data_IF_462310365311
#
_entry.id   IF_462310365311
#
_cell.length_a   1.000
_cell.length_b   1.000
_cell.length_c   1.000
_cell.angle_alpha   90.00
_cell.angle_beta   90.00
_cell.angle_gamma   90.00
#
_symmetry.space_group_name_H-M   'P 1'
#
loop_
_entity.id
_entity.type
_entity.pdbx_description
1 polymer ?
#
# COMPACT_ATOMS: atom_id res chain seq x y z
N UNK A 1 -11.57 -18.06 4.22
CA UNK A 1 -10.49 -17.08 3.86
C UNK A 1 -11.38 -15.85 4.71
N UNK A 2 -10.82 -14.99 5.80
CA UNK A 2 -10.63 -13.98 6.27
C UNK A 2 -10.51 -12.50 5.87
N UNK A 3 -10.67 -11.43 5.95
CA UNK A 3 -10.02 -10.68 5.43
C UNK A 3 -10.16 -9.12 6.43
N UNK A 4 -9.16 -8.84 7.04
CA UNK A 4 -8.82 -7.44 7.28
C UNK A 4 -8.36 -6.14 6.44
N UNK A 5 -9.22 -5.02 6.77
CA UNK A 5 -8.59 -3.95 6.42
C UNK A 5 -7.82 -3.04 7.35
N UNK A 6 -6.70 -2.46 6.94
CA UNK A 6 -5.78 -1.76 8.39
C UNK A 6 -5.29 -0.42 7.78
N UNK A 7 -5.70 0.37 8.45
CA UNK A 7 -5.91 1.88 8.13
C UNK A 7 -4.56 2.72 9.27
N UNK A 8 -4.29 3.29 8.84
CA UNK A 8 -3.23 4.34 9.86
C UNK A 8 -3.87 5.78 9.64
N UNK A 9 -4.77 6.44 10.61
CA UNK A 9 -5.27 7.69 10.07
C UNK A 9 -4.78 9.25 10.77
N UNK A 10 -4.93 9.91 9.94
CA UNK A 10 -4.04 11.29 11.23
C UNK A 10 -4.82 11.90 10.39
N UNK A 11 -5.95 12.63 11.63
CA UNK A 11 -6.58 14.21 11.33
C UNK A 11 -8.17 13.67 9.92
N UNK A 12 -8.45 12.59 10.13
CA UNK A 12 -9.19 11.95 8.99
C UNK A 12 -10.13 13.31 8.69
N UNK A 13 -10.27 13.28 7.54
CA UNK A 13 -11.13 13.90 6.79
C UNK A 13 -12.66 13.30 5.62
N UNK A 14 -13.13 14.26 5.11
CA UNK A 14 -14.21 13.75 4.34
C UNK A 14 -13.91 12.21 3.40
N UNK A 15 -12.62 12.39 3.16
CA UNK A 15 -12.53 11.23 1.98
C UNK A 15 -12.27 9.72 2.99
N UNK A 16 -11.50 9.54 3.86
CA UNK A 16 -11.58 8.95 5.28
C UNK A 16 -13.20 8.67 5.09
N UNK A 17 -14.20 9.14 5.71
CA UNK A 17 -15.71 9.20 5.95
C UNK A 17 -16.12 8.27 4.77
N UNK A 18 -15.80 8.70 2.86
CA UNK A 18 -16.00 8.04 1.76
C UNK A 18 -15.20 6.53 1.58
N UNK A 19 -14.16 6.62 2.05
CA UNK A 19 -14.01 5.35 2.28
C UNK A 19 -14.41 4.39 3.44
N UNK A 20 -14.62 4.41 4.05
CA UNK A 20 -15.11 3.83 4.98
C UNK A 20 -16.67 2.99 4.47
N UNK A 21 -17.35 4.30 4.11
CA UNK A 21 -18.79 4.17 3.02
C UNK A 21 -18.31 2.75 2.03
N UNK A 22 -17.31 3.01 1.10
CA UNK A 22 -16.53 2.28 -0.15
C UNK A 22 -16.92 0.45 0.61
N UNK A 23 -16.02 0.72 1.47
CA UNK A 23 -15.67 -0.54 2.37
C UNK A 23 -16.58 -1.37 2.22
N UNK A 24 -17.37 -0.80 3.13
CA UNK A 24 -18.87 -1.38 3.16
C UNK A 24 -20.22 -2.16 2.49
N UNK A 25 -19.27 -1.61 1.38
CA UNK A 25 -20.58 -1.60 -0.16
C UNK A 25 -19.56 -2.82 -1.04
N UNK A 26 -18.52 -3.60 -0.67
CA UNK A 26 -17.66 -4.01 -1.51
C UNK A 26 -17.97 -5.25 -1.35
N UNK A 27 -18.15 -6.45 -2.86
CA UNK A 27 -18.75 -7.66 -3.03
C UNK A 27 -17.99 -8.90 -1.77
N UNK A 28 -16.91 -8.37 -1.49
CA UNK A 28 -16.30 -8.78 -0.32
C UNK A 28 -15.93 -8.19 0.69
N UNK A 29 -17.00 -8.14 1.58
CA UNK A 29 -16.83 -7.24 2.96
C UNK A 29 -15.84 -7.79 3.54
N UNK A 30 -14.73 -6.57 3.70
CA UNK A 30 -13.52 -7.19 5.06
C UNK A 30 -14.65 -7.67 6.78
N UNK A 31 -14.07 -8.57 7.27
CA UNK A 31 -14.55 -9.14 8.42
C UNK A 31 -14.32 -8.05 9.45
N UNK A 32 -13.01 -7.45 9.69
CA UNK A 32 -12.85 -6.09 10.23
C UNK A 32 -12.14 -4.82 9.40
N UNK A 33 -12.17 -3.44 9.99
CA UNK A 33 -11.92 -2.41 10.16
C UNK A 33 -10.36 -2.33 11.11
N UNK A 34 -9.41 -2.15 10.80
CA UNK A 34 -8.64 -1.99 11.88
C UNK A 34 -7.90 -0.45 11.69
N UNK A 35 -8.33 0.38 12.70
CA UNK A 35 -8.11 1.85 12.50
C UNK A 35 -6.94 2.27 13.34
N UNK A 36 -5.83 2.78 12.99
CA UNK A 36 -5.00 3.19 13.81
C UNK A 36 -4.37 4.19 13.88
N UNK A 37 -5.26 4.98 15.28
CA UNK A 37 -5.11 6.97 14.73
C UNK A 37 -4.55 7.32 15.48
N UNK A 38 -3.46 7.82 14.77
CA UNK A 38 -2.48 8.98 15.87
C UNK A 38 -2.89 10.14 16.12
N UNK A 39 -2.79 10.18 17.58
CA UNK A 39 -3.22 11.34 18.32
C UNK A 39 -4.67 11.61 18.43
N UNK A 40 -5.48 10.69 19.69
CA UNK A 40 -6.87 10.69 20.20
C UNK A 40 -7.47 12.35 19.85
N UNK A 41 -7.10 13.18 20.25
CA UNK A 41 -7.72 14.41 20.07
C UNK A 41 -8.31 14.49 18.91
N UNK A 42 -7.64 13.99 17.33
CA UNK A 42 -8.18 14.21 16.07
C UNK A 42 -9.22 13.60 15.78
N UNK A 43 -9.76 12.08 16.91
CA UNK A 43 -10.63 10.92 16.11
C UNK A 43 -12.41 11.60 16.83
N UNK A 44 -13.30 11.67 15.80
CA UNK A 44 -14.37 11.80 16.40
C UNK A 44 -15.12 10.69 16.18
N UNK A 45 -15.55 10.27 17.24
CA UNK A 45 -16.14 8.79 16.89
C UNK A 45 -17.53 8.43 16.35
N UNK A 46 -18.15 9.28 16.60
CA UNK A 46 -19.30 10.10 16.33
C UNK A 46 -20.28 8.99 14.95
N UNK A 47 -19.45 9.53 13.73
CA UNK A 47 -19.65 8.48 12.86
C UNK A 47 -19.03 7.32 12.41
N UNK A 48 -18.99 7.12 13.38
CA UNK A 48 -18.23 5.60 12.72
C UNK A 48 -18.46 4.22 14.24
N UNK A 49 -19.26 4.37 15.15
CA UNK A 49 -19.46 4.02 16.95
C UNK A 49 -20.35 2.61 16.10
N UNK A 50 -21.00 2.64 15.21
CA UNK A 50 -21.99 1.80 14.70
C UNK A 50 -21.90 0.70 13.34
N UNK A 51 -20.41 1.21 13.14
CA UNK A 51 -19.75 0.34 11.92
C UNK A 51 -19.38 -1.37 12.94
N UNK A 52 -19.79 -2.18 12.13
CA UNK A 52 -20.12 -3.48 12.14
C UNK A 52 -18.31 -3.94 11.72
N UNK A 53 -17.17 -4.69 13.05
CA UNK A 53 -16.08 -5.15 12.86
C UNK A 53 -15.00 -4.12 12.99
N UNK A 54 -14.97 -2.68 12.75
CA UNK A 54 -14.37 -1.20 13.19
C UNK A 54 -14.04 -1.26 14.50
N UNK A 55 -12.89 -1.28 14.57
CA UNK A 55 -11.83 -1.12 15.77
C UNK A 55 -11.05 -0.02 15.60
N UNK A 56 -10.75 0.57 16.79
CA UNK A 56 -9.85 1.83 16.80
C UNK A 56 -9.11 1.84 18.20
N UNK A 57 -7.55 1.83 17.45
CA UNK A 57 -6.12 2.10 18.24
C UNK A 57 -5.94 3.44 18.29
N UNK A 58 -5.46 3.73 19.39
CA UNK A 58 -5.04 5.52 19.51
C UNK A 58 -3.59 4.86 19.33
N UNK A 59 -2.70 5.64 19.08
CA UNK A 59 -1.23 6.13 18.91
C UNK A 59 -0.79 7.56 19.39
N UNK A 60 0.36 7.88 19.87
CA UNK A 60 0.79 9.13 20.36
C UNK A 60 1.67 9.31 18.65
N UNK A 61 1.90 11.11 18.60
CA UNK A 61 2.23 10.91 17.23
C UNK A 61 3.87 10.78 17.46
N UNK A 62 4.86 10.39 18.31
CA UNK A 62 5.95 9.71 18.63
C UNK A 62 5.91 8.32 18.64
N UNK A 63 5.16 7.60 18.56
CA UNK A 63 5.18 6.48 18.46
C UNK A 63 4.43 5.81 17.05
N UNK A 64 3.95 7.06 16.28
CA UNK A 64 3.81 6.67 14.82
C UNK A 64 5.26 6.43 14.08
N UNK A 65 5.01 5.04 13.51
CA UNK A 65 6.18 4.63 12.58
C UNK A 65 5.65 3.89 11.61
N UNK A 66 6.04 4.22 10.08
CA UNK A 66 5.67 3.96 9.18
C UNK A 66 5.12 2.46 8.90
N UNK A 67 5.99 1.39 9.01
CA UNK A 67 6.48 0.06 9.20
C UNK A 67 6.21 -0.72 10.82
N UNK A 68 6.29 0.08 11.57
CA UNK A 68 6.07 -0.01 12.78
C UNK A 68 3.61 -0.05 13.38
N UNK A 69 3.81 0.50 12.81
CA UNK A 69 2.72 1.30 12.93
C UNK A 69 1.42 -0.32 12.32
N UNK A 70 2.08 -0.37 10.87
CA UNK A 70 1.70 -1.12 10.24
C UNK A 70 1.66 -2.61 11.01
N UNK A 71 3.13 -2.73 11.27
CA UNK A 71 3.00 -4.14 12.41
C UNK A 71 2.23 -4.49 13.35
N UNK A 72 1.81 -3.50 14.07
CA UNK A 72 0.98 -3.74 15.06
C UNK A 72 -0.71 -3.54 14.33
N UNK A 73 -1.17 -3.01 13.58
CA UNK A 73 -2.09 -3.35 13.15
C UNK A 73 -1.96 -4.73 12.83
N UNK A 74 -1.10 -5.38 12.07
CA UNK A 74 -1.24 -6.84 11.83
C UNK A 74 -0.97 -7.41 13.09
N UNK A 75 -0.73 -7.31 13.92
CA UNK A 75 -0.69 -8.33 15.26
C UNK A 75 -2.61 -8.02 15.82
N UNK A 76 -3.08 -6.64 15.70
CA UNK A 76 -4.13 -7.37 16.43
C UNK A 76 -5.00 -7.81 14.96
N UNK A 77 -4.83 -8.29 14.11
CA UNK A 77 -5.63 -8.52 12.98
C UNK A 77 -5.50 -10.51 13.25
N UNK A 78 -6.20 -10.84 12.45
CA UNK A 78 -6.75 -12.63 12.76
C UNK A 78 -7.26 -13.00 11.64
N UNK A 79 -7.28 -12.51 10.84
CA UNK A 79 -7.56 -12.58 9.18
C UNK A 79 -6.66 -13.68 8.71
N UNK A 80 -7.31 -14.39 7.32
CA UNK A 80 -5.75 -15.09 6.61
C UNK A 80 -5.06 -13.51 5.48
N UNK A 81 -6.10 -12.95 5.53
CA UNK A 81 -5.66 -11.63 4.41
C UNK A 81 -5.72 -10.33 5.02
N UNK A 82 -4.35 -9.56 4.93
CA UNK A 82 -4.66 -8.17 5.43
C UNK A 82 -4.71 -7.24 4.27
N UNK A 83 -5.44 -6.60 4.35
CA UNK A 83 -5.82 -5.03 3.47
C UNK A 83 -5.09 -3.50 3.97
N UNK A 84 -3.53 -3.36 3.47
CA UNK A 84 -3.55 -1.77 4.30
C UNK A 84 -3.83 -1.04 3.16
N UNK A 85 -4.14 0.39 3.89
CA UNK A 85 -4.70 1.48 3.01
C UNK A 85 -4.01 2.43 3.62
N UNK A 86 -3.91 3.77 2.87
CA UNK A 86 -3.90 4.90 3.28
C UNK A 86 -5.53 5.53 3.69
N UNK A 87 -5.66 6.20 4.53
CA UNK A 87 -6.80 6.95 4.79
C UNK A 87 -7.65 8.31 4.21
N UNK A 88 -6.60 7.99 2.75
CA UNK A 88 -6.89 8.68 1.75
C UNK A 88 -7.22 8.29 0.38
N UNK A 89 -7.61 7.07 0.16
CA UNK A 89 -7.30 6.00 -0.64
C UNK A 89 -8.67 5.42 -0.56
N UNK A 90 -9.62 6.07 -1.71
CA UNK A 90 -11.15 5.67 -1.84
C UNK A 90 -11.27 4.66 -3.02
N UNK A 91 -11.68 3.38 -2.63
CA UNK A 91 -11.84 2.32 -3.79
C UNK A 91 -12.86 3.28 -4.60
N UNK A 92 -12.67 3.02 -5.92
CA UNK A 92 -13.28 3.48 -7.24
C UNK A 92 -14.38 3.21 -7.52
N UNK A 93 -14.93 1.40 -6.96
CA UNK A 93 -15.58 0.88 -7.16
C UNK A 93 -16.28 -0.43 -6.27
N UNK A 94 -16.88 -1.62 -5.96
CA UNK A 94 -17.53 -2.48 -5.00
C UNK A 94 -16.38 -3.61 -5.12
N UNK A 95 -15.37 -3.71 -6.48
CA UNK A 95 -14.57 -5.12 -6.81
C UNK A 95 -13.14 -4.57 -6.34
N UNK A 96 -12.96 -3.88 -5.56
CA UNK A 96 -11.63 -3.70 -5.19
C UNK A 96 -10.96 -5.04 -4.22
N UNK A 97 -12.01 -5.00 -3.13
CA UNK A 97 -11.18 -6.31 -2.61
C UNK A 97 -11.25 -7.89 -3.26
N UNK A 98 -12.62 -8.16 -3.78
CA UNK A 98 -12.83 -9.41 -4.72
C UNK A 98 -11.23 -8.52 -5.35
N UNK A 99 -10.87 -7.55 -6.66
CA UNK A 99 -10.07 -8.29 -7.32
C UNK A 99 -8.73 -8.30 -6.63
N UNK A 100 -8.31 -7.63 -5.56
CA UNK A 100 -7.07 -7.76 -4.69
C UNK A 100 -6.52 -9.46 -4.53
N UNK A 101 -7.71 -10.18 -3.86
CA UNK A 101 -7.70 -11.74 -3.76
C UNK A 101 -7.54 -12.41 -5.29
N UNK A 102 -8.27 -11.63 -5.93
CA UNK A 102 -7.78 -12.51 -7.27
C UNK A 102 -6.32 -12.43 -8.13
N UNK A 103 -5.49 -11.46 -7.34
CA UNK A 103 -4.58 -11.11 -7.52
C UNK A 103 -3.38 -11.80 -6.75
N UNK A 104 -3.98 -12.21 -5.40
CA UNK A 104 -3.26 -13.21 -4.51
C UNK A 104 -3.35 -14.65 -5.07
N UNK A 105 -4.27 -15.02 -5.84
CA UNK A 105 -4.38 -16.02 -6.31
C UNK A 105 -3.57 -16.64 -7.43
N UNK A 106 -3.17 -15.30 -7.95
CA UNK A 106 -2.11 -15.50 -9.39
C UNK A 106 -0.75 -16.26 -9.05
N UNK A 107 -0.47 -16.74 -10.02
CA UNK A 107 0.76 -17.35 -10.11
C UNK A 107 2.29 -17.03 -10.80
N UNK A 108 3.57 -16.55 -9.76
CA UNK A 108 4.57 -16.11 -10.91
C UNK A 108 4.87 -17.20 -12.09
N UNK A 109 5.70 -16.77 -12.88
CA UNK A 109 5.95 -17.54 -13.71
C UNK A 109 6.24 -19.12 -13.98
N UNK A 110 6.67 -19.40 -12.69
CA UNK A 110 7.86 -20.80 -12.14
C UNK A 110 6.51 -21.52 -11.23
N UNK A 111 5.28 -20.48 -11.30
CA UNK A 111 4.88 -21.41 -9.95
C UNK A 111 4.65 -20.59 -8.61
N UNK A 112 5.05 -19.52 -8.31
CA UNK A 112 5.53 -18.91 -6.97
C UNK A 112 4.50 -18.47 -6.90
N UNK A 113 4.07 -18.19 -5.48
CA UNK A 113 2.75 -17.88 -4.89
C UNK A 113 3.24 -16.56 -4.56
N UNK A 114 2.02 -15.98 -5.23
CA UNK A 114 1.88 -14.07 -4.32
C UNK A 114 1.78 -13.98 -3.54
N UNK A 115 2.69 -13.33 -2.99
CA UNK A 115 2.63 -13.06 -1.50
C UNK A 115 2.13 -12.01 -1.01
N UNK A 116 1.82 -10.61 -2.06
CA UNK A 116 1.31 -9.28 -2.05
C UNK A 116 0.61 -9.12 -3.31
N UNK A 117 -0.16 -8.65 -3.30
CA UNK A 117 -0.78 -8.12 -4.20
C UNK A 117 -1.66 -6.69 -4.23
N UNK A 118 -1.42 -5.44 -5.10
CA UNK A 118 -1.22 -3.81 -4.82
C UNK A 118 -1.92 -3.03 -6.28
N UNK A 119 -3.12 -2.63 -5.43
CA UNK A 119 -4.28 -1.74 -6.31
C UNK A 119 -3.57 -0.67 -7.57
N UNK A 120 -4.24 -0.74 -8.27
CA UNK A 120 -4.20 0.72 -9.64
C UNK A 120 -4.52 2.18 -8.69
N UNK A 121 -3.62 2.87 -8.22
CA UNK A 121 -3.88 4.09 -7.94
C UNK A 121 -4.41 5.17 -9.31
N UNK A 122 -5.39 5.62 -9.03
CA UNK A 122 -6.21 6.69 -9.88
C UNK A 122 -6.53 8.35 -9.80
N UNK A 123 -6.01 9.18 -10.43
CA UNK A 123 -6.08 10.84 -10.25
C UNK A 123 -7.34 10.65 -9.91
N UNK A 124 -7.57 11.60 -8.65
CA UNK A 124 -8.84 12.67 -8.38
C UNK A 124 -9.41 13.84 -9.67
N UNK A 125 -10.26 13.92 -9.41
CA UNK A 125 -11.01 15.23 -10.35
C UNK A 125 -10.12 15.55 -10.48
N UNK A 126 -10.26 16.10 -9.39
CA UNK A 126 -8.89 17.57 -9.06
C UNK A 126 -7.38 17.63 -9.22
N UNK A 127 -7.37 16.70 -9.49
CA UNK A 127 -5.68 16.27 -9.92
C UNK A 127 -5.10 16.82 -10.88
N UNK A 128 -3.86 17.70 -10.28
CA UNK A 128 -3.05 18.71 -11.64
C UNK A 128 -2.43 17.57 -12.93
N UNK A 129 -2.03 18.64 -14.19
CA UNK A 129 -1.87 17.65 -15.04
C UNK A 129 -0.22 16.54 -14.51
N UNK A 130 0.47 17.44 -14.11
CA UNK A 130 1.85 16.73 -14.08
C UNK A 130 1.48 15.31 -12.76
N UNK A 131 0.82 15.76 -11.70
CA UNK A 131 0.35 14.51 -10.77
C UNK A 131 -0.48 13.14 -11.64
N UNK A 132 -1.00 13.95 -12.60
CA UNK A 132 -2.21 12.69 -13.23
C UNK A 132 -1.27 12.36 -14.45
N UNK A 133 -0.02 12.56 -14.81
CA UNK A 133 0.77 12.01 -15.61
C UNK A 133 1.31 11.03 -15.24
N UNK A 134 2.00 11.29 -13.82
CA UNK A 134 3.00 10.56 -12.69
C UNK A 134 2.24 8.94 -12.60
N UNK A 135 0.25 9.20 -11.68
CA UNK A 135 -0.24 8.00 -11.92
C UNK A 135 -0.67 7.20 -13.13
N UNK A 136 -0.35 7.61 -14.62
CA UNK A 136 -0.63 6.92 -15.24
C UNK A 136 0.68 6.13 -16.12
N UNK A 137 1.94 6.69 -15.70
CA UNK A 137 2.97 6.38 -15.61
C UNK A 137 3.52 5.02 -14.81
N UNK A 138 2.76 5.53 -13.11
CA UNK A 138 3.31 4.52 -12.39
C UNK A 138 2.49 3.16 -12.13
N UNK A 139 1.48 3.44 -12.80
CA UNK A 139 0.08 2.32 -12.70
C UNK A 139 -0.70 2.59 -13.90
N UNK A 140 0.30 1.55 -14.84
CA UNK A 140 -0.84 0.90 -15.94
C UNK A 140 -2.01 0.34 -16.14
N UNK A 141 -2.89 0.41 -16.88
CA UNK A 141 -3.96 -0.56 -16.98
C UNK A 141 -3.26 -2.06 -17.43
N UNK A 142 -2.08 -2.36 -17.71
CA UNK A 142 -1.89 -3.83 -18.09
C UNK A 142 -1.24 -4.20 -16.64
N UNK A 143 -2.08 -5.54 -15.95
CA UNK A 143 -1.67 -6.37 -15.22
C UNK A 143 -0.35 -7.02 -15.26
N UNK A 144 0.32 -7.22 -14.19
CA UNK A 144 1.93 -7.89 -14.02
C UNK A 144 1.99 -8.68 -12.65
N UNK A 145 2.75 -9.62 -12.87
CA UNK A 145 2.90 -10.78 -11.47
C UNK A 145 4.47 -10.81 -11.89
N UNK A 146 5.19 -10.03 -10.73
CA UNK A 146 6.80 -9.72 -10.63
C UNK A 146 7.54 -10.66 -9.67
N UNK A 147 8.29 -10.98 -10.29
CA UNK A 147 9.56 -12.07 -9.42
C UNK A 147 10.98 -11.23 -9.08
N UNK A 148 11.89 -11.88 -8.41
CA UNK A 148 13.21 -11.64 -8.37
C UNK A 148 14.16 -11.68 -9.74
N UNK A 149 13.80 -12.37 -10.85
CA UNK A 149 14.44 -12.60 -11.96
C UNK A 149 13.91 -11.50 -12.61
N UNK A 150 13.19 -10.63 -12.50
CA UNK A 150 12.37 -9.31 -13.36
C UNK A 150 13.77 -8.49 -12.83
N UNK A 151 14.33 -8.55 -11.95
CA UNK A 151 15.33 -7.24 -11.94
C UNK A 151 16.11 -6.79 -12.81
N UNK A 152 16.50 -7.69 -13.32
CA UNK A 152 17.65 -7.19 -14.51
C UNK A 152 17.07 -6.66 -15.18
N UNK A 153 15.98 -6.85 -15.85
CA UNK A 153 15.04 -5.80 -16.88
C UNK A 153 14.18 -4.78 -16.47
N UNK A 154 13.63 -4.74 -15.28
CA UNK A 154 13.07 -3.87 -14.54
C UNK A 154 13.17 -3.18 -13.60
N UNK A 155 14.83 -3.18 -13.16
CA UNK A 155 15.52 -2.26 -11.93
C UNK A 155 14.91 -2.54 -10.39
N UNK A 156 14.42 -1.08 -9.96
CA UNK A 156 13.70 -0.38 -8.96
C UNK A 156 12.25 -1.03 -8.35
N UNK A 157 11.69 -1.21 -10.58
CA UNK A 157 10.06 -1.56 -10.04
C UNK A 157 9.45 -2.64 -9.81
N UNK A 158 10.70 -3.69 -10.08
CA UNK A 158 10.60 -5.43 -9.76
C UNK A 158 10.16 -5.28 -8.38
N UNK A 159 10.32 -4.43 -7.18
CA UNK A 159 9.95 -4.29 -5.81
C UNK A 159 9.15 -3.35 -6.04
N UNK A 160 8.45 -2.54 -6.88
CA UNK A 160 7.53 -1.80 -6.54
C UNK A 160 6.03 -2.22 -5.78
N UNK A 161 5.73 -2.13 -4.56
CA UNK A 161 4.29 -2.26 -4.08
C UNK A 161 3.97 -0.80 -3.30
N UNK A 162 2.60 -1.08 -3.03
CA UNK A 162 2.54 0.46 -2.50
C UNK A 162 1.29 -0.17 -1.82
N UNK A 163 1.34 0.62 0.26
CA UNK A 163 0.46 0.16 0.93
C UNK A 163 -0.18 1.58 1.00
N UNK A 164 -0.58 2.26 0.06
CA UNK A 164 -1.80 3.07 -0.54
C UNK A 164 -2.91 2.01 -0.62
N UNK A 165 -2.66 0.75 -1.00
CA UNK A 165 -3.60 0.01 -1.34
C UNK A 165 -3.37 -1.08 -1.25
N UNK A 166 -2.86 -2.35 -0.38
CA UNK A 166 -2.09 -3.75 -0.37
C UNK A 166 -2.21 -4.85 0.32
N UNK A 167 -2.65 -5.69 -0.70
CA UNK A 167 -3.06 -7.23 -0.03
C UNK A 167 -1.88 -8.13 0.47
N UNK A 168 -2.05 -8.64 1.45
CA UNK A 168 -0.83 -9.25 2.15
C UNK A 168 -1.40 -10.57 2.35
N UNK A 169 -0.69 -11.62 2.25
CA UNK A 169 -0.75 -13.04 2.86
C UNK A 169 0.03 -13.27 3.92
N UNK A 170 -1.38 -13.61 5.81
CA UNK A 170 -0.53 -13.21 6.76
C UNK A 170 0.23 -14.21 7.33
N UNK A 171 0.09 -15.14 6.50
CA UNK A 171 0.88 -16.56 7.18
C UNK A 171 2.65 -16.15 6.48
N UNK A 172 2.37 -15.95 5.09
CA UNK A 172 3.91 -14.93 4.62
C UNK A 172 4.24 -13.90 5.59
N UNK A 173 3.44 -12.98 5.37
CA UNK A 173 3.92 -11.93 6.38
C UNK A 173 4.61 -11.81 7.27
N UNK A 174 4.12 -12.87 8.56
CA UNK A 174 4.68 -13.30 10.03
C UNK A 174 5.99 -13.90 9.36
N UNK A 175 6.28 -14.73 8.30
CA UNK A 175 6.90 -15.71 8.33
C UNK A 175 8.26 -14.94 8.01
N UNK A 176 8.02 -13.65 7.36
CA UNK A 176 9.06 -12.70 6.78
C UNK A 176 9.29 -11.35 7.66
N UNK A 177 8.56 -11.82 8.96
CA UNK A 177 8.61 -11.32 9.73
C UNK A 177 8.06 -9.37 9.87
N UNK A 178 7.28 -9.43 8.82
CA UNK A 178 6.62 -7.59 8.77
C UNK A 178 7.53 -6.89 7.94
N UNK A 179 6.93 -6.06 7.98
CA UNK A 179 7.75 -4.72 7.48
C UNK A 179 8.56 -4.10 7.84
N UNK A 180 10.11 -3.49 7.96
CA UNK A 180 10.73 -2.96 8.82
C UNK A 180 10.16 -1.96 9.47
N UNK A 181 11.06 -1.54 10.99
CA UNK A 181 10.91 -1.01 11.67
C UNK A 181 11.69 0.77 11.09
N UNK A 182 11.05 2.02 12.03
CA UNK A 182 12.12 3.15 12.25
C UNK A 182 11.95 3.56 10.61
N UNK A 183 11.69 3.27 9.21
CA UNK A 183 11.91 3.69 7.72
C UNK A 183 11.00 4.74 7.82
N UNK A 184 11.20 5.86 7.00
CA UNK A 184 10.32 7.31 6.60
C UNK A 184 9.67 6.59 5.24
N UNK A 185 9.80 6.34 4.45
CA UNK A 185 9.24 5.18 3.41
C UNK A 185 9.86 4.01 3.02
N UNK A 186 9.22 3.47 2.08
CA UNK A 186 9.79 2.16 1.24
C UNK A 186 9.57 1.03 2.05
N UNK A 187 8.88 0.61 3.23
CA UNK A 187 8.58 -0.23 3.86
C UNK A 187 7.84 -1.70 3.19
N UNK A 188 7.03 -0.89 2.37
CA UNK A 188 5.98 -1.89 1.41
C UNK A 188 7.19 -2.39 0.16
N UNK A 189 8.41 -1.56 -0.38
CA UNK A 189 9.06 -2.24 -1.52
C UNK A 189 9.99 -3.14 -0.80
N UNK A 190 10.37 -2.47 0.45
CA UNK A 190 11.82 -3.50 1.38
C UNK A 190 11.23 -4.86 1.94
N UNK A 191 9.58 -4.70 2.11
CA UNK A 191 9.03 -6.05 2.54
C UNK A 191 8.95 -7.13 1.30
N UNK A 192 8.35 -6.23 -0.26
CA UNK A 192 8.54 -7.21 -1.65
C UNK A 192 9.59 -7.27 -1.92
N UNK A 193 10.87 -6.37 -1.71
CA UNK A 193 12.03 -7.83 -1.93
C UNK A 193 12.31 -8.61 -1.12
N UNK A 194 12.21 -8.71 0.34
CA UNK A 194 12.11 -10.17 0.99
C UNK A 194 11.42 -11.05 0.62
N UNK A 195 10.02 -10.23 0.52
CA UNK A 195 9.34 -11.83 0.08
C UNK A 195 9.52 -12.46 -1.31
N UNK A 196 10.28 -11.15 -2.54
CA UNK A 196 10.95 -12.18 -3.69
C UNK A 196 11.96 -13.16 -3.03
N UNK A 197 13.02 -12.49 -2.92
CA UNK A 197 14.24 -13.33 -1.95
C UNK A 197 13.90 -14.51 -1.21
N UNK A 198 12.62 -14.82 -0.64
CA UNK A 198 12.20 -15.99 -0.56
C UNK A 198 11.23 -16.96 -1.03
N UNK A 199 11.80 -16.04 -2.36
CA UNK A 199 10.00 -17.12 -3.72
C UNK A 199 9.27 -16.78 -3.72
N UNK A 200 8.57 -15.83 -3.75
CA UNK A 200 7.57 -15.62 -3.72
C UNK A 200 7.39 -14.57 -4.57
N UNK A 201 5.89 -14.34 -5.12
CA UNK A 201 5.78 -13.07 -6.00
C UNK A 201 5.06 -11.89 -5.49
N UNK A 202 5.06 -10.66 -6.53
CA UNK A 202 3.96 -9.49 -6.34
C UNK A 202 3.11 -9.20 -7.40
N UNK A 203 2.18 -9.35 -7.31
CA UNK A 203 1.38 -9.16 -8.35
C UNK A 203 0.86 -7.32 -8.18
N UNK A 204 0.90 -6.88 -9.59
CA UNK A 204 0.04 -5.44 -9.65
C UNK A 204 -1.22 -6.26 -9.85
N UNK A 205 -2.39 -5.63 -9.82
CA UNK A 205 -3.63 -5.85 -10.35
C UNK A 205 -4.42 -4.47 -10.31
N UNK A 206 -4.55 -3.83 -11.89
CA UNK A 206 -5.24 -2.93 -12.36
C UNK A 206 -6.27 -3.12 -12.48
N UNK A 207 -7.40 -3.64 -12.11
CA UNK A 207 -8.61 -3.79 -11.61
C UNK A 207 -8.96 -3.79 -10.37
N UNK A 208 -8.11 -3.83 -9.63
CA UNK A 208 -8.23 -3.09 -8.04
C UNK A 208 -8.02 -1.76 -8.25
N UNK A 209 -8.84 -1.22 -7.87
CA UNK A 209 -8.57 0.64 -8.31
C UNK A 209 -8.94 1.27 -6.89
N UNK A 210 -8.09 2.35 -6.32
CA UNK A 210 -8.38 3.26 -5.45
C UNK A 210 -7.93 4.86 -6.48
N UNK A 211 -9.32 5.74 -6.03
CA UNK A 211 -8.88 7.05 -6.04
C UNK A 211 -7.60 7.60 -4.79
N UNK A 212 -6.72 7.77 -5.18
CA UNK A 212 -5.48 9.08 -4.14
C UNK A 212 -4.97 9.60 -5.04
N UNK A 213 -4.68 10.75 -4.86
CA UNK A 213 -3.46 11.79 -5.55
C UNK A 213 -3.84 13.08 -4.80
N UNK A 214 -2.00 13.25 -4.36
CA UNK A 214 -2.11 14.51 -3.76
C UNK A 214 -1.46 15.84 -4.94
N UNK A 215 -2.12 16.63 -4.95
CA UNK A 215 -1.65 17.99 -5.23
C UNK A 215 -0.48 18.91 -4.98
N UNK A 216 0.74 18.04 -4.80
CA UNK A 216 1.86 18.86 -3.98
C UNK A 216 2.36 19.70 -4.77
N UNK A 217 3.10 21.01 -3.57
CA UNK A 217 3.45 22.01 -4.06
C UNK A 217 5.20 21.58 -4.90
N UNK A 218 6.00 22.09 -5.68
CA UNK A 218 7.22 21.36 -5.96
C UNK A 218 7.85 21.47 -4.60
N UNK A 219 8.02 22.80 -3.76
CA UNK A 219 8.48 22.35 -2.59
C UNK A 219 8.37 21.00 -1.88
N UNK A 220 7.33 21.10 -1.90
CA UNK A 220 6.61 19.26 -1.28
C UNK A 220 6.79 18.28 -1.96
N UNK A 221 7.22 18.24 -3.25
CA UNK A 221 7.40 17.03 -3.90
C UNK A 221 8.73 17.02 -3.67
N UNK A 222 9.67 17.92 -3.50
CA UNK A 222 11.17 18.24 -3.05
C UNK A 222 11.15 17.24 -1.83
N UNK A 223 10.90 17.63 -1.29
CA UNK A 223 10.95 16.86 0.32
C UNK A 223 10.58 15.25 -0.20
N UNK A 224 9.11 15.26 -0.78
CA UNK A 224 9.00 14.02 -0.76
C UNK A 224 10.23 13.25 -1.35
N UNK A 225 10.80 13.75 -2.25
CA UNK A 225 11.73 13.00 -3.37
C UNK A 225 12.69 12.96 -2.17
N UNK A 226 13.30 13.18 -1.48
CA UNK A 226 14.09 13.81 -0.59
C UNK A 226 14.31 12.43 0.50
N UNK A 227 13.15 12.24 1.13
CA UNK A 227 12.33 11.73 2.06
C UNK A 227 12.98 10.21 1.56
N UNK A 228 12.51 9.61 0.38
CA UNK A 228 12.17 8.95 -0.79
C UNK A 228 13.92 8.54 -1.05
N UNK A 229 14.88 9.34 -1.18
CA UNK A 229 16.14 8.41 -1.69
C UNK A 229 16.62 8.46 0.24
N UNK A 230 16.80 9.40 0.83
CA UNK A 230 17.16 9.20 2.57
C UNK A 230 16.81 7.43 2.67
N UNK A 231 15.49 7.23 2.76
CA UNK A 231 14.99 5.91 2.98
C UNK A 231 15.65 4.45 2.02
N UNK A 232 16.07 5.21 0.86
CA UNK A 232 16.86 4.03 -0.29
C UNK A 232 18.45 3.64 0.41
N UNK A 233 18.96 4.87 0.61
CA UNK A 233 20.20 4.94 1.17
C UNK A 233 20.40 4.50 2.45
N UNK A 234 19.32 4.24 3.30
CA UNK A 234 19.42 3.74 4.83
C UNK A 234 19.62 2.49 4.47
N UNK A 235 18.84 1.35 3.77
CA UNK A 235 18.77 0.15 2.81
C UNK A 235 19.44 -0.31 2.08
N UNK A 236 20.55 -0.14 1.47
CA UNK A 236 21.47 -0.85 0.48
C UNK A 236 21.58 -1.80 0.46
N UNK A 237 21.18 -2.94 1.24
CA UNK A 237 21.20 -4.18 0.87
C UNK A 237 20.01 -4.71 0.25
N UNK A 238 18.48 -3.32 -0.57
CA UNK A 238 17.52 -3.60 -1.22
C UNK A 238 17.99 -2.86 -2.10
N UNK A 239 18.73 -1.92 -2.81
CA UNK A 239 18.63 -0.70 -3.47
C UNK A 239 19.86 -0.23 -4.03
N UNK A 240 21.11 -0.70 -3.17
CA UNK A 240 22.43 -0.19 -3.81
C UNK A 240 23.07 -0.56 -5.01
N UNK A 241 22.01 -2.10 -5.63
CA UNK A 241 22.82 -2.21 -6.80
C UNK A 241 21.46 -2.23 -7.92
N UNK A 242 20.27 -1.23 -7.59
CA UNK A 242 19.09 -0.94 -8.40
C UNK A 242 19.80 0.14 -9.63
N UNK A 243 19.44 0.09 -10.91
CA UNK A 243 19.45 1.44 -11.40
C UNK A 243 18.08 1.69 -11.44
N UNK A 244 17.61 3.09 -10.69
CA UNK A 244 16.59 4.02 -10.31
C UNK A 244 16.97 5.26 -11.93
N UNK A 245 17.98 5.13 -12.53
CA UNK A 245 18.36 6.70 -13.50
C UNK A 245 17.82 6.24 -14.28
N UNK A 246 17.61 5.26 -14.79
CA UNK A 246 16.63 5.13 -16.28
C UNK A 246 15.36 5.23 -15.99
N UNK A 247 14.88 5.18 -14.80
CA UNK A 247 12.82 5.48 -14.81
C UNK A 247 12.83 6.71 -14.66
N UNK A 248 13.96 7.80 -13.94
CA UNK A 248 13.74 9.49 -14.06
C UNK A 248 13.74 9.77 -15.70
N UNK A 249 14.75 9.34 -16.11
CA UNK A 249 14.75 9.14 -17.67
C UNK A 249 13.45 9.24 -18.50
N UNK A 250 13.19 8.11 -18.14
CA UNK A 250 11.33 7.64 -18.71
C UNK A 250 10.65 8.56 -18.65
N UNK A 251 10.55 8.86 -17.07
CA UNK A 251 9.34 9.46 -16.71
C UNK A 251 9.53 11.22 -17.64
N UNK A 252 10.75 11.76 -17.76
CA UNK A 252 10.72 13.09 -18.74
C UNK A 252 10.87 13.25 -20.04
N UNK A 253 10.33 12.08 -20.65
CA UNK A 253 10.87 11.94 -22.11
C UNK A 253 9.78 11.45 -22.42
#
# INVERSE_FOLDING_TARGET
MTVDVLIPVYKPDRRFARLIQMLKKQTVVPDRIIIMNTEKAYWNADGYRDIPGMEVHHLTKEEFDHGGTRNLAAWYSESDIMIFMTDDAVPQDEYLIENLLKGLDQKGPDGEAVAVAYARQLPAKDCRTIERYTRAFNYPDTPMVKTKKDVSTMGIKTYFASNVCCAYRKDIFRKLEGFVNSTIFNEDMIYAAAAMDAGYAVAYVPEAKVVHSHNLTPMQQFHRNFDLAVSQAEHPEVFADLKSEGEGIRLVK
#
